data_IF_061488510957
#
_entry.id   IF_061488510957
#
_cell.length_a   1.000
_cell.length_b   1.000
_cell.length_c   1.000
_cell.angle_alpha   90.00
_cell.angle_beta   90.00
_cell.angle_gamma   90.00
#
_symmetry.space_group_name_H-M   'P 1'
#
loop_
_entity.id
_entity.type
_entity.pdbx_description
1 polymer ?
#
# COMPACT_ATOMS: atom_id res chain seq x y z
N UNK A 1 -6.13 3.36 1.50
CA UNK A 1 -7.04 2.64 2.98
C UNK A 1 -6.23 1.29 3.01
N UNK A 2 -5.77 1.19 4.19
CA UNK A 2 -5.36 -0.29 4.32
C UNK A 2 -6.29 -1.32 5.41
N UNK A 3 -7.14 -2.14 5.12
CA UNK A 3 -8.25 -2.45 6.34
C UNK A 3 -7.62 -3.83 6.76
N UNK A 4 -7.69 -3.66 8.18
CA UNK A 4 -6.90 -4.57 9.11
C UNK A 4 -7.53 -5.75 9.54
N UNK A 5 -7.04 -7.00 9.68
CA UNK A 5 -7.69 -7.84 10.55
C UNK A 5 -8.25 -7.39 12.27
N UNK A 6 -8.95 -7.59 12.55
CA UNK A 6 -9.30 -7.26 14.29
C UNK A 6 -10.83 -8.29 14.49
N UNK A 7 -11.24 -8.72 15.73
CA UNK A 7 -11.70 -6.95 16.30
C UNK A 7 -10.32 -6.49 17.16
N UNK A 8 -10.77 -5.06 17.25
CA UNK A 8 -11.57 -3.96 16.76
C UNK A 8 -11.20 -3.92 15.37
N UNK A 9 -11.64 -3.87 14.52
CA UNK A 9 -11.12 -3.41 12.79
C UNK A 9 -10.71 -2.44 12.51
N UNK A 10 -9.56 -1.93 12.62
CA UNK A 10 -8.80 -0.40 12.41
C UNK A 10 -8.61 -0.04 10.32
N UNK A 11 -8.27 0.67 10.23
CA UNK A 11 -8.51 1.21 8.92
C UNK A 11 -7.20 2.28 9.15
N UNK A 12 -6.30 2.42 8.40
CA UNK A 12 -5.18 3.04 8.30
C UNK A 12 -5.16 3.77 6.95
N UNK A 13 -5.21 4.89 6.99
CA UNK A 13 -5.22 5.91 5.56
C UNK A 13 -4.67 6.64 5.86
N UNK A 14 -3.89 7.23 4.42
CA UNK A 14 -2.56 8.24 4.08
C UNK A 14 -3.17 8.63 3.19
N UNK A 15 -3.05 10.27 3.04
CA UNK A 15 -3.81 11.56 2.11
C UNK A 15 -2.62 12.07 1.48
N UNK A 16 -2.40 11.97 -0.09
CA UNK A 16 -1.53 12.91 -0.34
C UNK A 16 -1.94 13.80 -1.32
N UNK A 17 -1.46 15.43 -1.33
CA UNK A 17 -2.29 16.20 -2.61
C UNK A 17 -0.72 16.44 -3.20
N UNK A 18 -1.49 16.67 -4.50
CA UNK A 18 0.27 17.01 -5.42
C UNK A 18 -0.22 18.29 -5.82
N UNK A 19 0.81 19.16 -5.46
CA UNK A 19 0.67 20.37 -5.85
C UNK A 19 1.41 20.55 -7.55
N UNK A 20 2.05 19.97 -8.24
CA UNK A 20 2.46 20.23 -9.37
C UNK A 20 2.17 18.98 -10.23
N UNK A 21 1.04 18.78 -11.09
CA UNK A 21 0.69 18.16 -11.81
C UNK A 21 1.33 17.47 -12.71
N UNK A 22 2.67 18.49 -13.27
CA UNK A 22 3.44 17.46 -13.93
C UNK A 22 4.20 16.49 -13.56
N UNK A 23 4.54 16.16 -12.54
CA UNK A 23 5.38 15.28 -12.05
C UNK A 23 4.61 13.92 -12.23
N UNK A 24 2.91 13.75 -12.08
CA UNK A 24 1.96 12.72 -12.47
C UNK A 24 1.23 12.94 -13.79
N UNK A 25 1.15 13.62 -14.28
CA UNK A 25 0.23 13.70 -15.58
C UNK A 25 1.38 13.29 -16.83
N UNK A 26 2.69 13.57 -16.89
CA UNK A 26 3.78 12.92 -17.85
C UNK A 26 4.38 14.08 -18.32
N UNK A 27 3.84 15.22 -18.41
CA UNK A 27 4.04 16.45 -19.41
C UNK A 27 5.68 17.13 -18.98
N UNK A 28 6.44 16.92 -17.41
CA UNK A 28 7.68 16.73 -17.22
C UNK A 28 8.89 15.85 -18.46
N UNK A 29 7.89 14.81 -18.64
CA UNK A 29 8.97 14.24 -19.76
C UNK A 29 9.72 12.69 -18.86
N UNK A 30 9.63 13.03 -17.61
CA UNK A 30 10.62 11.96 -16.92
C UNK A 30 9.77 10.72 -16.97
N UNK A 31 10.68 9.52 -16.88
CA UNK A 31 10.31 8.23 -16.53
C UNK A 31 9.17 8.00 -15.32
N UNK A 32 9.50 8.50 -14.71
CA UNK A 32 8.76 8.58 -13.81
C UNK A 32 7.05 9.08 -14.12
N UNK A 33 6.86 10.47 -14.12
CA UNK A 33 5.88 11.03 -14.32
C UNK A 33 4.87 10.37 -15.26
N UNK A 34 5.47 9.86 -16.69
CA UNK A 34 5.15 8.87 -17.52
C UNK A 34 4.71 7.59 -16.65
N UNK A 35 4.92 7.22 -15.88
CA UNK A 35 4.47 5.82 -15.06
C UNK A 35 3.61 6.09 -14.36
N UNK A 36 3.76 7.32 -13.59
CA UNK A 36 2.69 7.68 -12.87
C UNK A 36 1.18 8.02 -13.30
N UNK A 37 1.74 8.53 -14.70
CA UNK A 37 0.30 9.33 -15.43
C UNK A 37 -0.14 7.78 -15.74
N UNK A 38 -0.02 7.05 -16.50
CA UNK A 38 -0.57 5.56 -16.47
C UNK A 38 -0.82 4.70 -15.70
N UNK A 39 -0.36 4.87 -14.41
CA UNK A 39 -0.72 4.42 -12.62
C UNK A 39 -2.21 5.17 -12.75
N UNK A 40 -2.03 6.47 -12.14
CA UNK A 40 -3.22 7.36 -12.15
C UNK A 40 -4.25 7.66 -12.63
N UNK A 41 -4.21 8.11 -14.31
CA UNK A 41 -5.30 8.44 -15.58
C UNK A 41 -5.23 7.42 -16.31
N UNK A 42 -4.40 6.05 -16.37
CA UNK A 42 -4.58 5.15 -17.26
C UNK A 42 -5.71 4.28 -17.38
N UNK A 43 -6.24 3.33 -17.68
CA UNK A 43 -7.60 3.23 -18.03
C UNK A 43 -7.70 1.57 -16.87
N UNK A 44 -6.43 0.54 -17.05
CA UNK A 44 -6.18 -0.29 -16.61
C UNK A 44 -5.40 -0.78 -15.42
N UNK A 45 -6.90 -1.58 -14.66
CA UNK A 45 -6.56 -1.49 -13.27
C UNK A 45 -5.45 -3.59 -13.00
N UNK A 46 -5.11 -4.06 -14.04
CA UNK A 46 -4.37 -5.09 -14.11
C UNK A 46 -2.83 -4.63 -14.18
N UNK A 47 -2.73 -3.13 -14.77
CA UNK A 47 -1.02 -2.68 -14.76
C UNK A 47 -1.16 -1.91 -13.45
N UNK A 48 -2.29 -1.62 -12.83
CA UNK A 48 -1.89 -0.64 -11.27
C UNK A 48 -1.23 -2.24 -10.50
N UNK A 49 -2.02 -2.60 -10.61
CA UNK A 49 -2.18 -4.36 -9.56
C UNK A 49 -0.50 -4.63 -9.88
N UNK A 50 -0.06 -4.71 -10.87
CA UNK A 50 1.68 -4.95 -10.96
C UNK A 50 2.24 -3.88 -10.82
N UNK A 51 2.25 -2.90 -10.21
CA UNK A 51 2.83 -0.92 -10.35
C UNK A 51 3.15 -1.11 -8.21
N UNK A 52 1.98 -0.90 -8.17
CA UNK A 52 2.00 -0.35 -6.50
C UNK A 52 2.63 -1.35 -5.96
N UNK A 53 3.68 -0.53 -5.44
CA UNK A 53 4.74 -1.42 -4.43
C UNK A 53 4.67 -0.79 -3.22
N UNK A 54 4.69 -1.84 -1.59
CA UNK A 54 5.27 -1.74 -0.71
C UNK A 54 6.21 -2.17 -0.04
N UNK A 55 7.44 -1.10 0.53
CA UNK A 55 8.37 -1.53 0.72
C UNK A 55 8.43 -1.54 2.35
N UNK A 56 8.72 -2.67 3.15
CA UNK A 56 8.19 -2.56 4.38
C UNK A 56 9.82 -2.20 5.11
N UNK A 57 9.51 -1.20 5.79
CA UNK A 57 10.74 -1.04 6.53
C UNK A 57 10.27 -0.74 8.60
N UNK A 58 11.19 -1.30 9.29
CA UNK A 58 11.21 -0.84 10.71
C UNK A 58 12.47 -0.69 11.23
N UNK A 59 12.00 0.64 11.23
CA UNK A 59 13.52 1.23 11.80
C UNK A 59 14.29 1.17 13.12
N UNK A 60 12.56 1.19 14.13
CA UNK A 60 13.13 0.52 15.38
C UNK A 60 11.72 -0.06 15.96
N UNK A 61 12.37 -1.07 16.60
CA UNK A 61 10.93 -1.69 17.07
C UNK A 61 11.66 -3.38 17.37
N UNK A 62 10.75 -4.36 18.06
CA UNK A 62 11.17 -5.57 18.43
C UNK A 62 11.87 -6.34 17.00
N UNK A 63 13.17 -6.97 17.63
CA UNK A 63 13.40 -7.99 16.31
C UNK A 63 12.91 -9.14 15.78
N UNK A 64 12.03 -9.95 16.77
CA UNK A 64 11.32 -11.00 15.78
C UNK A 64 10.46 -10.04 15.20
N UNK A 65 9.33 -9.33 15.79
CA UNK A 65 8.44 -8.64 14.60
C UNK A 65 9.76 -7.93 12.99
N UNK A 66 10.80 -7.29 13.25
CA UNK A 66 11.01 -7.35 12.21
C UNK A 66 11.72 -8.25 11.52
N UNK A 67 12.39 -9.34 11.82
CA UNK A 67 12.48 -10.74 11.12
C UNK A 67 11.44 -10.84 10.19
N UNK A 68 10.57 -11.28 10.93
CA UNK A 68 8.95 -11.69 10.78
C UNK A 68 8.51 -10.94 9.17
N UNK A 69 8.56 -9.42 9.60
CA UNK A 69 8.19 -8.97 8.17
C UNK A 69 8.75 -8.60 7.02
N UNK A 70 10.53 -8.54 7.31
CA UNK A 70 11.39 -8.56 6.88
C UNK A 70 11.36 -6.92 5.75
N UNK A 71 12.57 -6.86 4.66
CA UNK A 71 12.43 -5.72 4.20
C UNK A 71 12.36 -6.17 2.87
N UNK A 72 12.03 -6.89 1.87
CA UNK A 72 11.64 -7.07 1.08
C UNK A 72 10.49 -6.57 0.31
N UNK A 73 10.99 -5.72 -0.90
CA UNK A 73 9.41 -5.06 -1.53
C UNK A 73 8.22 -5.96 -2.00
N UNK A 74 7.15 -5.76 -1.72
CA UNK A 74 6.68 -6.67 -2.32
C UNK A 74 5.42 -5.96 -2.98
N UNK A 75 4.66 -6.11 -4.42
CA UNK A 75 3.74 -5.82 -5.68
C UNK A 75 2.40 -6.07 -4.63
N UNK A 76 2.11 -4.81 -4.17
CA UNK A 76 0.27 -5.38 -3.38
C UNK A 76 -0.45 -6.16 -4.12
N UNK A 77 -0.95 -5.63 -5.26
CA UNK A 77 -2.22 -5.94 -6.42
C UNK A 77 -1.94 -7.39 -6.68
N UNK A 78 -0.47 -7.68 -6.15
CA UNK A 78 -0.36 -9.45 -6.41
C UNK A 78 -0.43 -10.62 -4.99
N UNK A 79 -0.73 -9.86 -4.25
CA UNK A 79 -0.85 -10.37 -3.09
C UNK A 79 -1.83 -10.34 -1.78
N UNK A 80 -2.40 -9.43 -2.29
CA UNK A 80 -4.04 -8.63 -1.44
C UNK A 80 -4.44 -8.48 -2.40
N UNK A 81 -5.98 -8.72 -1.97
CA UNK A 81 -7.34 -8.03 -3.03
C UNK A 81 -6.94 -6.37 -2.72
N UNK A 82 -7.05 -5.84 -4.04
CA UNK A 82 -6.94 -4.25 -4.13
C UNK A 82 -7.89 -3.55 -5.18
N UNK A 83 -8.82 -3.02 -4.27
CA UNK A 83 -9.84 -2.31 -5.06
C UNK A 83 -8.71 -0.54 -5.48
N UNK A 84 -9.65 0.12 -6.78
CA UNK A 84 -9.15 1.25 -7.34
C UNK A 84 -10.23 1.99 -7.78
N UNK A 85 -10.21 3.24 -6.50
CA UNK A 85 -11.63 3.90 -6.85
C UNK A 85 -10.67 5.25 -7.01
N UNK A 86 -11.70 5.60 -8.78
CA UNK A 86 -11.23 6.55 -8.93
C UNK A 86 -11.95 8.00 -9.57
N UNK A 87 -11.79 9.12 -9.55
CA UNK A 87 -12.24 10.16 -10.10
C UNK A 87 -11.74 11.58 -10.75
N UNK A 88 -12.56 12.09 -10.79
CA UNK A 88 -11.50 13.14 -11.67
C UNK A 88 -10.66 14.41 -10.55
N UNK A 89 -11.21 13.64 -9.21
CA UNK A 89 -9.85 14.59 -8.46
C UNK A 89 -9.66 13.99 -7.44
N UNK A 90 -9.68 12.38 -7.77
CA UNK A 90 -9.03 11.87 -6.30
C UNK A 90 -9.00 10.16 -7.43
N UNK A 91 -7.85 9.28 -6.78
CA UNK A 91 -7.42 8.07 -6.80
C UNK A 91 -7.51 6.99 -5.50
N UNK A 92 -8.39 6.39 -5.15
CA UNK A 92 -8.26 5.69 -3.68
C UNK A 92 -7.90 4.36 -3.96
N UNK A 93 -6.60 3.97 -2.89
CA UNK A 93 -5.74 2.50 -3.07
C UNK A 93 -6.78 1.49 -1.55
N UNK A 94 -7.39 0.88 -2.22
CA UNK A 94 -8.05 0.39 -0.75
C UNK A 94 -7.40 -1.31 -0.93
N UNK A 95 -6.48 -1.46 0.01
CA UNK A 95 -5.90 -2.77 0.16
C UNK A 95 -6.92 -3.87 1.51
N UNK A 96 -6.94 -4.69 1.29
CA UNK A 96 -7.50 -5.77 1.90
C UNK A 96 -6.90 -6.32 2.87
N UNK A 97 -5.98 -6.62 3.72
CA UNK A 97 -5.33 -7.33 4.12
C UNK A 97 -5.96 -8.95 4.61
N UNK A 98 -6.93 -8.60 4.96
CA UNK A 98 -8.21 -10.01 5.19
C UNK A 98 -8.18 -10.75 4.05
N UNK A 99 -7.90 -10.38 2.84
CA UNK A 99 -7.66 -11.49 1.71
C UNK A 99 -6.83 -12.35 1.67
N UNK A 100 -5.88 -12.27 2.58
CA UNK A 100 -4.20 -13.22 2.30
C UNK A 100 -4.25 -13.53 3.47
N UNK A 101 -4.29 -15.10 3.64
CA UNK A 101 -4.00 -15.51 4.98
C UNK A 101 -2.22 -15.43 5.56
N UNK A 102 -1.45 -14.97 4.52
CA UNK A 102 -0.15 -14.89 5.21
C UNK A 102 0.09 -13.60 5.88
N UNK A 103 -0.43 -12.41 5.22
CA UNK A 103 -0.74 -11.13 5.57
C UNK A 103 -1.83 -11.22 7.03
N UNK A 104 -2.50 -11.87 6.88
CA UNK A 104 -3.36 -11.75 8.07
C UNK A 104 -2.03 -11.96 9.63
N UNK A 105 -1.82 -13.69 9.23
CA UNK A 105 -0.49 -14.18 10.26
C UNK A 105 0.78 -12.72 10.42
N UNK A 106 0.80 -12.12 9.61
CA UNK A 106 2.10 -11.27 10.08
C UNK A 106 1.31 -9.56 10.56
N UNK A 107 0.38 -9.58 10.21
CA UNK A 107 -0.35 -8.07 10.82
C UNK A 107 -0.72 -9.04 12.46
N UNK A 108 -1.80 -10.45 12.52
CA UNK A 108 -1.38 -11.02 13.68
C UNK A 108 -0.35 -10.56 14.86
N UNK A 109 0.87 -11.24 14.30
CA UNK A 109 1.88 -11.30 15.11
C UNK A 109 2.51 -9.56 15.44
N UNK A 110 2.30 -8.60 14.43
CA UNK A 110 2.77 -7.42 14.47
C UNK A 110 1.91 -7.07 16.24
N UNK A 111 0.38 -6.89 16.17
CA UNK A 111 -0.04 -6.69 16.77
C UNK A 111 -0.35 -7.70 18.09
N UNK A 112 0.33 -8.31 18.24
CA UNK A 112 0.18 -9.33 19.62
C UNK A 112 1.20 -8.46 19.89
N UNK A 113 2.58 -7.87 19.63
CA UNK A 113 3.98 -7.48 19.58
C UNK A 113 3.80 -6.01 20.24
N UNK A 114 2.32 -4.81 19.24
CA UNK A 114 1.84 -3.71 19.35
C UNK A 114 1.33 -3.69 21.49
N UNK A 115 0.67 -4.51 21.76
CA UNK A 115 0.42 -4.90 22.78
C UNK A 115 1.23 -4.50 23.96
N UNK A 116 2.75 -5.12 23.73
CA UNK A 116 3.45 -5.32 25.18
C UNK A 116 4.74 -3.89 24.93
N UNK A 117 4.42 -2.96 23.72
CA UNK A 117 4.72 -1.78 23.92
C UNK A 117 4.15 -0.33 25.06
N UNK A 118 3.30 -0.74 25.37
CA UNK A 118 2.37 0.18 26.35
C UNK A 118 2.95 -0.34 27.72
#
# INVERSE_FOLDING_TARGET
NIIMPGPPKYHLVFYYAVDDMSIIDGTDGTPSSKLANQFFFGVSDAFREKTFKLIPRIAKGNRLVKKAVGTTPVIIGKKIATTFVRSDRFCEIICDVTSSTVAKKVCSLVNSYAKSLV
#
